data_IF_399330396984
#
_entry.id   IF_399330396984
#
_cell.length_a   1.000
_cell.length_b   1.000
_cell.length_c   1.000
_cell.angle_alpha   90.00
_cell.angle_beta   90.00
_cell.angle_gamma   90.00
#
_symmetry.space_group_name_H-M   'P 1'
#
loop_
_entity.id
_entity.type
_entity.pdbx_description
1 polymer ?
#
# COMPACT_ATOMS: atom_id res chain seq x y z
N UNK A 1 25.73 -15.73 7.07
CA UNK A 1 24.43 -15.43 6.58
C UNK A 1 24.63 -13.88 7.17
N UNK A 2 24.55 -13.06 6.45
CA UNK A 2 24.65 -11.72 7.24
C UNK A 2 23.15 -11.30 7.61
N UNK A 3 23.22 -10.97 9.12
CA UNK A 3 22.41 -10.48 9.61
C UNK A 3 21.43 -9.34 9.60
N UNK A 4 20.46 -9.50 8.56
CA UNK A 4 19.98 -7.97 7.85
C UNK A 4 19.26 -7.46 8.83
N UNK A 5 19.84 -6.29 9.26
CA UNK A 5 19.99 -5.67 10.35
C UNK A 5 18.34 -4.85 10.09
N UNK A 6 17.58 -5.05 11.52
CA UNK A 6 16.40 -4.51 11.07
C UNK A 6 16.50 -3.30 11.60
N UNK A 7 17.75 -2.79 12.40
CA UNK A 7 18.10 -1.28 12.37
C UNK A 7 17.88 -0.48 11.85
N UNK A 8 16.97 -0.24 10.44
CA UNK A 8 16.98 0.76 9.40
C UNK A 8 15.17 1.19 10.00
N UNK A 9 13.93 0.44 10.22
CA UNK A 9 12.93 0.53 10.88
C UNK A 9 12.98 1.56 11.89
N UNK A 10 12.39 2.26 12.13
CA UNK A 10 12.26 3.05 13.48
C UNK A 10 11.22 1.92 14.08
N UNK A 11 11.97 1.03 15.62
CA UNK A 11 11.37 0.25 15.93
C UNK A 11 9.17 0.72 16.59
N UNK A 12 9.41 2.27 16.67
CA UNK A 12 7.86 2.60 16.81
C UNK A 12 7.35 2.64 15.79
N UNK A 13 7.55 3.05 14.96
CA UNK A 13 6.76 3.28 13.38
C UNK A 13 6.29 2.25 12.91
N UNK A 14 7.37 0.77 12.89
CA UNK A 14 6.59 -0.48 12.74
C UNK A 14 5.52 -1.12 13.91
N UNK A 15 5.98 -0.58 15.27
CA UNK A 15 4.98 -1.20 16.20
C UNK A 15 3.65 -0.16 15.94
N UNK A 16 3.62 0.81 15.37
CA UNK A 16 2.08 1.66 15.55
C UNK A 16 1.57 0.92 14.34
N UNK A 17 2.21 0.84 12.86
CA UNK A 17 1.44 0.22 12.35
C UNK A 17 1.10 -1.38 12.27
N UNK A 18 1.70 -2.00 13.00
CA UNK A 18 1.27 -3.60 13.60
C UNK A 18 0.39 -3.33 14.41
N UNK A 19 -0.11 -2.24 15.83
CA UNK A 19 -0.94 -2.30 16.05
C UNK A 19 -2.20 -1.64 15.51
N UNK A 20 -1.94 -0.92 14.34
CA UNK A 20 -3.32 -0.38 13.78
C UNK A 20 -3.34 1.16 13.71
N UNK A 21 -2.60 1.77 14.27
CA UNK A 21 -2.33 2.91 14.72
C UNK A 21 -1.68 4.08 13.86
N UNK A 22 -0.52 3.42 12.38
CA UNK A 22 0.21 4.34 12.09
C UNK A 22 -0.61 5.08 10.71
N UNK A 23 -0.71 6.29 10.70
CA UNK A 23 -1.47 7.00 9.38
C UNK A 23 -0.92 6.91 8.07
N UNK A 24 0.35 6.84 8.35
CA UNK A 24 1.21 6.77 6.67
C UNK A 24 1.77 5.17 6.35
N UNK A 25 1.36 4.10 6.18
CA UNK A 25 1.70 3.17 5.91
C UNK A 25 2.73 2.71 4.67
N UNK A 26 2.81 3.75 4.00
CA UNK A 26 3.81 3.76 2.74
C UNK A 26 5.40 4.26 3.16
N UNK A 27 5.67 4.56 4.58
CA UNK A 27 6.62 4.93 5.56
C UNK A 27 7.17 3.34 5.36
N UNK A 28 6.68 2.22 5.73
CA UNK A 28 6.74 0.66 6.25
C UNK A 28 6.64 0.15 4.58
N UNK A 29 5.30 0.27 3.96
CA UNK A 29 5.63 -0.67 3.02
C UNK A 29 5.49 0.17 1.25
N UNK A 30 5.75 -0.82 0.90
CA UNK A 30 5.96 -0.65 -0.71
C UNK A 30 7.74 -0.41 -1.14
N UNK A 31 8.39 0.14 -1.79
CA UNK A 31 9.80 0.20 -2.33
C UNK A 31 10.36 1.67 -1.76
N UNK A 32 11.67 0.94 -0.86
CA UNK A 32 12.20 1.40 -0.18
C UNK A 32 13.80 2.00 -0.22
N UNK A 33 14.30 2.88 -0.94
CA UNK A 33 15.78 3.33 -1.43
C UNK A 33 16.62 3.01 0.16
N UNK A 34 17.67 1.83 0.06
CA UNK A 34 18.39 1.76 0.71
C UNK A 34 20.03 1.80 -0.18
N UNK A 35 20.63 2.85 0.09
CA UNK A 35 21.51 3.45 -0.81
C UNK A 35 21.74 2.74 -2.05
N UNK A 36 22.47 1.93 -2.93
CA UNK A 36 22.22 0.94 -4.40
C UNK A 36 20.95 -0.04 -4.23
N UNK A 37 20.50 -0.53 -3.09
CA UNK A 37 19.43 -1.28 -3.41
C UNK A 37 18.33 -1.02 -2.74
N UNK A 38 17.44 -1.34 -3.56
CA UNK A 38 15.74 -1.51 -2.75
C UNK A 38 14.62 -2.59 -2.35
N UNK A 39 14.46 -1.97 -0.87
CA UNK A 39 13.80 -2.84 -0.04
C UNK A 39 12.56 -2.90 -0.50
N UNK A 40 11.39 -3.87 -0.97
CA UNK A 40 10.46 -4.07 -0.83
C UNK A 40 9.79 -4.80 0.63
N UNK A 41 9.07 -3.94 0.90
CA UNK A 41 8.00 -4.58 2.41
C UNK A 41 6.44 -4.86 1.89
N UNK A 42 6.08 -5.85 2.37
CA UNK A 42 4.93 -6.48 1.62
C UNK A 42 3.81 -6.45 2.97
N UNK A 43 3.06 -6.30 3.67
CA UNK A 43 2.15 -6.84 4.59
C UNK A 43 0.78 -7.61 4.32
N UNK A 44 0.57 -8.80 4.59
CA UNK A 44 -0.18 -10.17 4.28
C UNK A 44 -0.02 -10.99 5.04
N UNK A 45 -1.08 -10.56 6.32
CA UNK A 45 -1.41 -11.40 7.39
C UNK A 45 -1.82 -12.59 6.71
N UNK A 46 -2.50 -12.80 5.62
CA UNK A 46 -3.26 -13.95 4.98
C UNK A 46 -2.08 -14.73 4.10
N UNK A 47 -1.16 -14.28 3.68
CA UNK A 47 -0.11 -14.81 3.06
C UNK A 47 1.26 -16.15 3.58
N UNK A 48 1.25 -17.16 3.26
CA UNK A 48 2.51 -18.28 3.59
C UNK A 48 3.63 -17.66 3.18
N UNK A 49 3.57 -17.30 1.69
CA UNK A 49 4.76 -16.83 1.23
C UNK A 49 4.50 -15.53 0.26
N UNK A 50 5.60 -15.05 0.22
CA UNK A 50 5.19 -13.21 -1.16
C UNK A 50 6.52 -13.67 -1.50
N UNK A 51 6.39 -13.15 -2.65
CA UNK A 51 7.95 -13.16 -3.67
C UNK A 51 7.76 -11.89 -4.20
N UNK A 52 8.49 -11.34 -4.98
CA UNK A 52 8.23 -10.06 -5.47
C UNK A 52 9.08 -10.62 -7.21
N UNK A 53 7.95 -10.32 -8.66
CA UNK A 53 8.39 -10.45 -9.71
C UNK A 53 8.79 -9.35 -10.68
N UNK A 54 9.68 -8.96 -11.16
CA UNK A 54 10.34 -7.83 -11.75
C UNK A 54 9.63 -7.76 -12.98
N UNK A 55 8.75 -6.96 -13.52
CA UNK A 55 8.76 -6.74 -15.18
C UNK A 55 9.09 -7.30 -16.02
N UNK A 56 10.93 -6.94 -16.36
CA UNK A 56 11.65 -6.94 -16.94
C UNK A 56 12.04 -8.50 -17.13
N UNK A 57 11.39 -9.20 -16.68
CA UNK A 57 11.56 -11.18 -16.72
C UNK A 57 12.67 -11.37 -16.42
N UNK A 58 12.79 -10.77 -15.01
CA UNK A 58 13.61 -11.87 -14.30
C UNK A 58 13.26 -12.84 -13.06
N UNK A 59 13.69 -13.98 -12.80
CA UNK A 59 12.95 -14.75 -11.63
C UNK A 59 12.96 -13.97 -10.20
N UNK A 60 11.50 -14.96 -10.00
CA UNK A 60 10.97 -14.70 -8.65
C UNK A 60 12.13 -14.15 -7.49
N UNK A 61 12.20 -13.30 -7.05
CA UNK A 61 12.69 -13.37 -5.52
C UNK A 61 12.11 -13.55 -4.48
N UNK A 62 11.92 -14.52 -3.40
CA UNK A 62 11.44 -14.53 -2.40
C UNK A 62 11.71 -13.90 -1.28
N UNK A 63 10.28 -13.12 -0.52
CA UNK A 63 10.81 -12.28 0.55
C UNK A 63 10.96 -13.22 1.83
N UNK A 64 11.61 -12.23 2.71
CA UNK A 64 11.55 -12.96 4.06
C UNK A 64 10.53 -12.55 4.71
N UNK A 65 10.05 -13.26 5.99
CA UNK A 65 9.35 -12.58 7.17
C UNK A 65 9.83 -12.10 7.82
N UNK A 66 10.09 -10.60 8.14
CA UNK A 66 10.93 -10.10 9.16
C UNK A 66 10.16 -10.32 10.88
N UNK A 67 8.78 -9.87 10.84
CA UNK A 67 8.29 -9.59 12.49
C UNK A 67 7.34 -9.74 12.36
N UNK A 68 6.77 -10.32 13.50
CA UNK A 68 5.09 -10.39 13.64
C UNK A 68 4.77 -11.77 12.59
N UNK A 69 2.70 -11.19 12.34
CA UNK A 69 2.41 -12.31 11.67
C UNK A 69 2.37 -11.48 10.39
N UNK A 70 2.37 -11.47 9.30
CA UNK A 70 2.56 -11.11 7.54
C UNK A 70 3.32 -10.47 7.51
N UNK A 71 4.11 -9.33 7.63
CA UNK A 71 4.85 -8.61 7.18
C UNK A 71 6.67 -9.39 6.32
N UNK A 72 6.65 -9.15 5.13
CA UNK A 72 7.57 -9.79 4.52
C UNK A 72 8.55 -8.31 4.02
N UNK A 73 9.90 -8.90 3.33
CA UNK A 73 10.61 -8.11 2.78
C UNK A 73 11.56 -9.22 2.33
N UNK A 74 11.66 -8.54 0.70
CA UNK A 74 12.38 -8.61 -0.28
C UNK A 74 13.59 -7.50 -0.42
N UNK A 75 14.90 -7.69 -0.77
CA UNK A 75 15.99 -6.93 -1.07
C UNK A 75 16.28 -7.24 -3.03
N UNK A 76 16.26 -5.92 -3.71
CA UNK A 76 16.32 -5.59 -5.17
C UNK A 76 17.94 -5.06 -5.08
N UNK A 77 18.88 -5.90 -5.29
CA UNK A 77 20.53 -5.52 -5.30
C UNK A 77 20.70 -4.90 -6.22
N UNK A 78 21.29 -3.34 -6.53
CA UNK A 78 21.62 -2.43 -7.61
C UNK A 78 20.70 -1.99 -8.64
N UNK A 79 19.38 -2.07 -8.24
CA UNK A 79 18.12 -1.94 -9.17
C UNK A 79 17.90 -0.29 -8.75
N UNK A 80 17.31 0.59 -10.01
CA UNK A 80 16.77 1.60 -9.71
C UNK A 80 15.21 1.38 -8.64
N UNK A 81 14.85 2.96 -8.44
CA UNK A 81 14.20 2.93 -7.40
C UNK A 81 12.40 2.88 -7.80
N UNK A 82 12.13 2.98 -9.17
CA UNK A 82 11.03 2.99 -9.64
C UNK A 82 10.74 1.64 -10.55
N UNK A 83 11.41 0.92 -10.40
CA UNK A 83 11.29 -0.45 -11.01
C UNK A 83 9.89 -1.06 -11.02
N UNK A 84 8.93 -1.38 -11.81
CA UNK A 84 7.99 -2.13 -11.89
C UNK A 84 7.92 -3.49 -11.47
N UNK A 85 7.24 -3.87 -10.63
CA UNK A 85 7.35 -5.15 -9.90
C UNK A 85 6.02 -5.88 -10.15
N UNK A 86 5.24 -6.70 -9.85
CA UNK A 86 4.51 -7.85 -9.38
C UNK A 86 4.95 -8.54 -7.78
N UNK A 87 3.71 -8.28 -7.03
CA UNK A 87 3.73 -9.02 -5.92
C UNK A 87 2.73 -10.87 -6.27
N UNK A 88 3.62 -11.77 -6.00
CA UNK A 88 3.12 -13.13 -6.07
C UNK A 88 2.83 -13.88 -4.63
N UNK A 89 1.69 -14.30 -3.99
CA UNK A 89 1.74 -14.03 -2.75
C UNK A 89 0.35 -15.59 -3.00
N UNK A 90 1.13 -16.13 -1.96
CA UNK A 90 0.70 -17.93 -2.12
C UNK A 90 0.14 -17.94 -0.39
N UNK A 91 -1.30 -18.09 -0.20
CA UNK A 91 -2.31 -18.25 0.68
C UNK A 91 -1.77 -19.60 1.65
N UNK A 92 -2.38 -20.01 2.59
CA UNK A 92 -2.05 -20.93 3.98
C UNK A 92 -3.28 -21.83 2.68
N UNK A 93 -4.33 -21.74 2.57
CA UNK A 93 -4.94 -22.45 1.55
C UNK A 93 -4.38 -23.41 0.17
N UNK A 94 -3.13 -22.56 -0.36
CA UNK A 94 -2.35 -23.14 -1.47
C UNK A 94 -2.79 -22.25 -2.46
N UNK A 95 -3.79 -21.29 -2.47
CA UNK A 95 -4.16 -20.74 -3.67
C UNK A 95 -3.15 -19.01 -3.64
N UNK A 96 -2.84 -19.12 -4.81
CA UNK A 96 -2.08 -17.94 -5.45
C UNK A 96 -2.94 -16.96 -6.13
N UNK A 97 -2.22 -15.45 -6.04
CA UNK A 97 -2.91 -14.22 -6.29
C UNK A 97 -1.13 -13.42 -6.98
N UNK A 98 -1.26 -12.63 -8.03
CA UNK A 98 -0.19 -12.12 -8.83
C UNK A 98 -1.51 -10.89 -8.69
N UNK A 99 -0.29 -10.06 -7.90
CA UNK A 99 -0.96 -8.21 -8.04
C UNK A 99 -0.06 -7.58 -7.85
N UNK A 100 -0.37 -5.98 -8.42
CA UNK A 100 0.76 -4.95 -8.15
C UNK A 100 0.48 -4.30 -6.72
N UNK A 101 1.84 -3.74 -6.30
CA UNK A 101 1.75 -3.48 -4.76
C UNK A 101 1.01 -2.09 -4.89
N UNK A 102 -0.05 -1.94 -4.13
CA UNK A 102 -0.94 -0.44 -3.68
C UNK A 102 -0.02 0.69 -3.29
N UNK A 103 1.38 -0.20 -2.73
CA UNK A 103 2.25 0.89 -1.49
C UNK A 103 3.12 1.26 -2.85
N UNK A 104 3.39 0.94 -4.29
CA UNK A 104 4.10 1.61 -4.75
C UNK A 104 3.41 2.40 -5.74
N UNK A 105 2.55 3.37 -5.56
CA UNK A 105 2.07 4.27 -6.30
C UNK A 105 2.18 5.59 -5.04
N UNK A 106 2.40 6.66 -5.79
CA UNK A 106 2.79 7.74 -4.53
C UNK A 106 1.71 8.84 -4.50
N UNK A 107 1.59 9.71 -4.13
CA UNK A 107 -0.17 10.76 -3.64
C UNK A 107 -0.76 10.92 -5.33
N UNK A 108 -1.48 10.82 -4.85
CA UNK A 108 -2.77 10.96 -6.22
C UNK A 108 -3.41 12.24 -6.02
N UNK A 109 -3.90 12.47 -4.63
CA UNK A 109 -4.67 14.13 -4.26
C UNK A 109 -4.22 15.15 -4.81
N UNK A 110 -4.06 15.74 -5.58
CA UNK A 110 -2.97 17.01 -5.67
C UNK A 110 -3.43 18.55 -5.12
N UNK A 111 -2.14 19.23 -4.89
CA UNK A 111 -2.67 20.36 -3.58
C UNK A 111 -3.69 21.04 -4.17
N UNK A 112 -4.15 21.37 -5.13
CA UNK A 112 -4.86 22.12 -5.60
C UNK A 112 -6.29 21.77 -5.09
N UNK A 113 -6.60 20.04 -5.35
CA UNK A 113 -7.84 19.93 -5.28
C UNK A 113 -8.21 19.35 -3.41
N UNK A 114 -7.06 20.11 -2.50
CA UNK A 114 -6.47 19.81 -1.36
C UNK A 114 -7.31 21.43 -0.89
N UNK A 115 -6.21 22.17 -1.47
CA UNK A 115 -7.08 23.70 -1.12
C UNK A 115 -8.17 23.82 -1.25
N UNK A 116 -8.57 23.66 -2.16
CA UNK A 116 -10.23 23.99 -2.90
C UNK A 116 -10.97 23.39 -1.64
N UNK A 117 -10.75 22.46 -1.13
CA UNK A 117 -11.34 21.69 -0.67
C UNK A 117 -11.52 22.05 0.81
N UNK A 118 -10.28 22.46 1.51
CA UNK A 118 -10.00 23.28 2.61
C UNK A 118 -10.70 24.69 3.00
N UNK A 119 -10.94 25.20 1.70
CA UNK A 119 -11.64 26.66 1.84
C UNK A 119 -13.00 26.05 1.19
N UNK A 120 -13.67 24.96 1.28
CA UNK A 120 -14.74 24.59 0.92
C UNK A 120 -15.66 25.01 -0.60
N UNK A 121 -14.41 25.23 -1.02
CA UNK A 121 -14.71 25.68 -2.65
C UNK A 121 -14.80 25.08 -3.81
N UNK A 122 -14.64 23.64 -3.56
CA UNK A 122 -13.98 22.44 -4.59
C UNK A 122 -15.72 22.00 -4.86
N UNK A 123 -16.34 22.72 -6.16
CA UNK A 123 -17.57 22.25 -6.41
C UNK A 123 -17.90 21.04 -7.27
N UNK A 124 -16.51 20.30 -7.20
CA UNK A 124 -16.34 18.81 -8.22
C UNK A 124 -15.72 18.29 -6.97
N UNK A 125 -16.53 17.98 -6.06
CA UNK A 125 -15.53 17.14 -4.96
C UNK A 125 -15.73 15.91 -5.05
N UNK A 126 -16.86 15.22 -5.58
CA UNK A 126 -17.40 13.90 -5.80
C UNK A 126 -16.63 13.41 -6.96
N UNK A 127 -15.88 13.76 -7.93
CA UNK A 127 -14.35 13.57 -9.05
C UNK A 127 -13.42 13.18 -8.05
N UNK A 128 -13.40 13.36 -6.94
CA UNK A 128 -11.84 13.07 -5.89
C UNK A 128 -12.08 12.43 -4.77
N UNK A 129 -13.54 12.54 -4.24
CA UNK A 129 -13.44 11.61 -3.11
C UNK A 129 -14.52 10.51 -3.26
N UNK A 130 -14.43 9.34 -2.44
CA UNK A 130 -15.20 7.97 -2.47
C UNK A 130 -14.47 6.82 -3.44
N UNK A 131 -14.78 6.29 -4.50
CA UNK A 131 -13.97 5.28 -4.99
C UNK A 131 -14.70 5.50 -6.55
N UNK A 132 -12.99 5.83 -7.18
CA UNK A 132 -13.25 6.02 -8.93
C UNK A 132 -11.98 5.18 -9.42
N UNK A 133 -12.50 4.24 -10.55
CA UNK A 133 -11.84 3.62 -11.20
C UNK A 133 -10.99 4.80 -12.20
N UNK A 134 -9.68 4.08 -12.03
CA UNK A 134 -9.00 5.26 -12.94
C UNK A 134 -7.60 4.55 -13.25
N UNK A 135 -7.02 5.21 -14.22
CA UNK A 135 -5.23 4.30 -14.37
C UNK A 135 -4.14 5.40 -13.77
N UNK A 136 -3.41 4.86 -13.42
CA UNK A 136 -2.05 5.50 -12.57
C UNK A 136 -0.90 4.68 -12.84
N UNK A 137 -0.35 5.59 -13.88
CA UNK A 137 1.14 4.70 -14.62
C UNK A 137 -0.17 4.67 -15.74
N UNK A 138 0.58 2.76 -15.64
CA UNK A 138 0.13 1.47 -16.86
C UNK A 138 -0.75 1.10 -15.76
N UNK A 139 -1.32 1.25 -14.73
CA UNK A 139 -1.70 0.09 -13.91
C UNK A 139 -3.61 0.69 -13.88
N UNK A 140 -4.75 0.31 -14.16
CA UNK A 140 -6.15 0.20 -13.94
C UNK A 140 -6.26 -0.13 -12.48
N UNK A 141 -6.95 0.43 -11.89
CA UNK A 141 -7.63 -0.11 -10.29
C UNK A 141 -8.54 1.05 -9.80
N UNK A 142 -8.75 0.91 -8.44
CA UNK A 142 -9.55 1.93 -7.94
C UNK A 142 -8.92 2.96 -7.14
N UNK A 143 -9.05 4.23 -7.04
CA UNK A 143 -8.80 5.12 -6.43
C UNK A 143 -9.73 5.66 -5.20
N UNK A 144 -9.19 5.24 -3.74
CA UNK A 144 -10.56 5.69 -2.46
C UNK A 144 -9.38 6.94 -1.91
N UNK A 145 -10.41 7.59 -1.99
CA UNK A 145 -10.86 8.49 -0.78
C UNK A 145 -11.31 8.97 -0.22
N UNK A 146 -11.59 9.48 1.14
CA UNK A 146 -12.24 10.04 2.55
C UNK A 146 -11.77 10.78 3.46
N UNK A 147 -12.76 11.63 3.61
CA UNK A 147 -12.19 12.63 5.09
C UNK A 147 -12.59 12.20 5.96
N UNK A 148 -11.50 11.86 6.87
CA UNK A 148 -11.44 11.28 8.55
C UNK A 148 -10.42 11.95 9.14
N UNK A 149 -10.63 13.65 9.49
CA UNK A 149 -9.45 14.20 9.87
C UNK A 149 -9.08 13.79 11.23
N UNK A 150 -10.10 13.57 12.31
CA UNK A 150 -9.66 12.85 13.31
C UNK A 150 -9.43 11.02 13.41
N UNK A 151 -9.31 10.28 12.43
CA UNK A 151 -9.25 9.14 12.66
C UNK A 151 -8.00 8.75 12.56
N UNK A 152 -7.22 7.54 13.84
CA UNK A 152 -5.77 7.06 13.65
C UNK A 152 -5.27 6.77 12.81
N UNK A 153 -6.25 5.44 11.87
CA UNK A 153 -6.44 4.89 10.70
C UNK A 153 -7.51 4.97 10.22
N UNK A 154 -7.61 4.68 8.60
CA UNK A 154 -8.39 3.93 7.73
C UNK A 154 -7.59 3.25 6.78
N UNK A 155 -8.39 2.38 6.67
CA UNK A 155 -8.42 0.81 5.73
C UNK A 155 -9.72 1.12 4.82
N UNK A 156 -9.25 0.51 3.64
CA UNK A 156 -10.10 -0.13 2.49
C UNK A 156 -10.65 -1.61 2.35
N UNK A 157 -11.87 -1.81 3.15
CA UNK A 157 -12.11 -3.18 3.04
C UNK A 157 -12.99 -4.12 2.16
N UNK A 158 -12.97 -4.95 1.59
CA UNK A 158 -13.94 -5.17 0.58
C UNK A 158 -13.59 -7.03 0.12
N UNK A 159 -14.34 -7.38 -0.79
CA UNK A 159 -14.07 -8.76 -1.13
C UNK A 159 -13.01 -8.99 -1.50
N UNK A 160 -11.89 -7.73 -2.48
CA UNK A 160 -10.78 -8.34 -3.15
C UNK A 160 -9.92 -8.72 -2.10
N UNK A 161 -10.04 -7.83 -0.78
CA UNK A 161 -8.57 -8.13 0.69
C UNK A 161 -9.88 -9.15 1.84
N UNK A 162 -10.74 -9.90 1.42
CA UNK A 162 -11.56 -10.77 2.17
C UNK A 162 -12.13 -10.15 3.75
N UNK A 163 -12.47 -8.57 3.51
CA UNK A 163 -13.20 -7.78 4.38
C UNK A 163 -11.72 -7.72 5.41
N UNK A 164 -10.81 -7.85 5.19
CA UNK A 164 -9.32 -7.95 6.29
C UNK A 164 -8.84 -6.45 6.30
N UNK A 165 -8.89 -5.14 7.32
CA UNK A 165 -8.47 -3.96 7.17
C UNK A 165 -7.36 -4.08 7.59
N UNK A 166 -6.60 -4.82 7.86
CA UNK A 166 -5.12 -5.24 8.04
C UNK A 166 -4.10 -4.72 6.74
N UNK A 167 -4.93 -5.20 5.92
CA UNK A 167 -4.56 -5.44 4.44
C UNK A 167 -4.20 -4.49 3.39
N UNK A 168 -5.45 -3.18 3.76
CA UNK A 168 -5.20 -1.88 2.61
C UNK A 168 -5.04 -0.61 3.77
N UNK A 169 -4.34 -0.55 4.77
CA UNK A 169 -4.31 0.79 5.42
C UNK A 169 -3.99 1.91 4.17
N UNK A 170 -4.94 2.99 5.01
CA UNK A 170 -4.56 4.25 3.56
C UNK A 170 -3.47 5.37 4.76
N UNK A 171 -3.10 6.32 3.66
CA UNK A 171 -2.11 6.85 4.16
C UNK A 171 -3.19 8.41 4.25
N UNK A 172 -2.83 9.08 5.48
CA UNK A 172 -3.33 10.52 5.40
C UNK A 172 -2.72 11.60 5.59
N UNK A 173 -3.19 12.36 4.55
CA UNK A 173 -2.65 13.68 3.85
C UNK A 173 -2.88 14.74 5.43
N UNK A 174 -2.03 14.87 5.83
CA UNK A 174 -1.87 15.46 7.32
C UNK A 174 -2.33 16.56 7.16
N UNK A 175 -2.24 17.64 6.42
CA UNK A 175 -2.99 18.58 6.26
C UNK A 175 -4.38 18.89 6.06
N UNK A 176 -5.10 18.02 5.23
CA UNK A 176 -6.39 18.12 4.81
C UNK A 176 -7.07 16.97 5.80
N UNK A 177 -6.49 16.19 6.87
CA UNK A 177 -7.39 15.36 7.34
C UNK A 177 -7.97 13.81 6.28
N UNK A 178 -7.80 13.70 5.14
CA UNK A 178 -8.06 13.15 3.77
C UNK A 178 -7.18 11.86 3.86
N UNK A 179 -7.65 10.63 3.78
CA UNK A 179 -7.45 9.46 3.82
C UNK A 179 -6.68 9.06 1.93
N UNK A 180 -6.41 8.81 1.46
CA UNK A 180 -5.86 7.84 0.01
C UNK A 180 -5.65 7.27 0.07
N UNK A 181 -5.62 6.04 -0.81
CA UNK A 181 -5.21 4.55 -1.74
C UNK A 181 -5.57 4.48 -3.36
N UNK A 182 -4.82 3.97 -3.34
CA UNK A 182 -5.17 3.17 -5.22
C UNK A 182 -4.71 1.71 -4.88
N UNK A 183 -5.58 1.02 -5.53
CA UNK A 183 -5.61 -0.40 -5.33
C UNK A 183 -5.59 -0.70 -6.87
N UNK A 184 -4.64 -1.29 -7.27
CA UNK A 184 -4.29 -1.45 -9.21
C UNK A 184 -5.20 -3.33 -8.87
N UNK A 185 -5.68 -3.47 -10.42
CA UNK A 185 -6.59 -4.70 -10.41
C UNK A 185 -7.95 -5.08 -9.75
N UNK A 186 -8.42 -3.66 -9.02
CA UNK A 186 -9.84 -4.00 -8.41
C UNK A 186 -10.87 -3.22 -10.53
N UNK A 187 -11.60 -3.69 -10.16
CA UNK A 187 -12.54 -2.96 -11.28
C UNK A 187 -14.18 -2.44 -11.11
N UNK A 188 -15.00 -2.01 -11.93
CA UNK A 188 -16.08 -1.87 -11.10
C UNK A 188 -17.04 -2.67 -10.59
N UNK A 189 -17.91 -2.15 -9.62
CA UNK A 189 -18.78 -3.04 -8.84
C UNK A 189 -18.59 -4.21 -7.76
N UNK A 190 -17.00 -3.66 -7.52
CA UNK A 190 -16.34 -4.53 -6.27
C UNK A 190 -16.66 -3.80 -5.05
N UNK A 191 -17.64 -4.25 -3.80
CA UNK A 191 -18.04 -4.27 -2.72
C UNK A 191 -16.68 -3.60 -1.65
N UNK A 192 -17.05 -2.51 -1.04
CA UNK A 192 -16.07 -2.02 0.31
C UNK A 192 -16.87 -1.35 0.85
N UNK A 193 -16.02 -1.19 2.11
CA UNK A 193 -16.37 -0.01 3.15
C UNK A 193 -14.81 0.54 3.35
N UNK A 194 -15.24 1.67 4.24
CA UNK A 194 -14.01 1.96 5.23
C UNK A 194 -14.01 1.59 6.64
N UNK A 195 -13.03 0.79 6.94
CA UNK A 195 -12.72 0.59 8.13
C UNK A 195 -12.03 2.00 8.90
N UNK A 196 -12.70 2.58 9.76
CA UNK A 196 -11.97 2.99 10.75
C UNK A 196 -11.35 3.30 12.08
#
# INVERSE_FOLDING_TARGET
>A
MKQFDISVLMTDELRAFLHGAHPDPFRILGPHRLREDVLIRVFRPDAREVSIKLDNNGAAIPAEKIQGEGLFQATLEKCARDVPYTLKIKRWDGSEQITRDPYSYGVIMGEVDLHLFGEGQHWRLYEKFGAHVRKVGEDLGVYFAVWAPNAQRVSVVGDFNGWDGRVHPMRKLIGSGVWELFIPGIGENAHYKFEI
#
